data_IF_980372131630
#
_entry.id   IF_980372131630
#
_cell.length_a   1.000
_cell.length_b   1.000
_cell.length_c   1.000
_cell.angle_alpha   90.00
_cell.angle_beta   90.00
_cell.angle_gamma   90.00
#
_symmetry.space_group_name_H-M   'P 1'
#
loop_
_entity.id
_entity.type
_entity.pdbx_description
1 polymer ?
#
# COMPACT_ATOMS: atom_id res chain seq x y z
N UNK A 1 -16.77 -4.96 3.58
CA UNK A 1 -15.70 -4.49 2.90
C UNK A 1 -14.41 -4.27 3.49
N UNK A 2 -14.45 -4.13 4.57
CA UNK A 2 -12.88 -3.72 5.20
C UNK A 2 -11.87 -4.92 5.31
N UNK A 3 -12.31 -6.08 5.29
CA UNK A 3 -11.08 -6.76 5.09
C UNK A 3 -10.29 -6.91 3.81
N UNK A 4 -11.26 -6.81 2.60
CA UNK A 4 -10.47 -6.59 1.44
C UNK A 4 -9.96 -5.92 1.09
N UNK A 5 -10.46 -4.71 1.34
CA UNK A 5 -9.42 -3.26 1.18
C UNK A 5 -8.19 -3.47 2.30
N UNK A 6 -8.01 -4.14 3.57
CA UNK A 6 -7.07 -4.33 4.16
C UNK A 6 -6.01 -4.79 3.62
N UNK A 7 -6.45 -6.45 2.97
CA UNK A 7 -5.77 -7.06 1.53
C UNK A 7 -5.09 -6.18 0.59
N UNK A 8 -5.83 -5.14 -0.09
CA UNK A 8 -5.23 -4.58 -0.91
C UNK A 8 -4.40 -3.71 -0.31
N UNK A 9 -4.37 -3.17 0.48
CA UNK A 9 -3.37 -1.79 1.08
C UNK A 9 -2.42 -2.31 1.48
N UNK A 10 -2.37 -3.75 1.99
CA UNK A 10 -0.84 -4.37 1.82
C UNK A 10 -0.37 -4.49 0.88
N UNK A 11 -1.22 -5.35 0.16
CA UNK A 11 -0.85 -5.60 -1.78
C UNK A 11 0.11 -4.56 -2.17
N UNK A 12 -0.28 -3.47 -2.15
CA UNK A 12 -0.21 -2.13 -2.62
C UNK A 12 1.10 -1.66 -2.07
N UNK A 13 1.53 -1.79 -0.91
CA UNK A 13 2.29 -1.50 0.07
C UNK A 13 3.50 -2.25 -0.60
N UNK A 14 2.98 -3.36 -0.31
CA UNK A 14 4.42 -4.34 -0.97
C UNK A 14 5.26 -4.80 -2.46
N UNK A 15 3.71 -4.17 -3.18
CA UNK A 15 4.27 -4.07 -4.81
C UNK A 15 5.19 -2.59 -4.32
N UNK A 16 4.69 -1.52 -3.50
CA UNK A 16 5.40 -0.29 -3.85
C UNK A 16 6.87 -0.29 -3.67
N UNK A 17 6.90 -1.25 -2.46
CA UNK A 17 8.70 -1.59 -2.12
C UNK A 17 9.27 -2.17 -3.07
N UNK A 18 8.68 -3.28 -3.65
CA UNK A 18 9.28 -4.48 -5.12
C UNK A 18 9.35 -2.96 -6.11
N UNK A 19 8.28 -2.15 -6.33
CA UNK A 19 8.75 -0.90 -7.07
C UNK A 19 10.17 -0.01 -7.47
N UNK A 20 10.34 0.14 -5.93
CA UNK A 20 11.08 1.40 -5.33
C UNK A 20 12.67 0.14 -5.59
N UNK A 21 12.57 -0.95 -5.29
CA UNK A 21 13.68 -2.05 -5.27
C UNK A 21 14.38 -2.52 -6.99
N UNK A 22 13.52 -2.68 -7.61
CA UNK A 22 13.39 -2.29 -9.53
C UNK A 22 13.81 -1.22 -9.92
N UNK A 23 14.10 0.00 -8.95
CA UNK A 23 14.80 1.37 -9.35
C UNK A 23 13.53 2.07 -10.05
N UNK A 24 11.97 1.73 -9.76
CA UNK A 24 10.86 2.60 -9.92
C UNK A 24 10.75 3.50 -9.18
N UNK A 25 11.32 4.58 -8.57
CA UNK A 25 11.53 4.92 -6.93
C UNK A 25 10.04 6.21 -7.40
N UNK A 26 9.58 6.71 -8.40
CA UNK A 26 8.25 7.21 -8.51
C UNK A 26 6.91 6.43 -8.00
N UNK A 27 7.03 5.39 -9.24
CA UNK A 27 5.81 4.55 -9.05
C UNK A 27 5.55 3.56 -7.58
N UNK A 28 6.74 3.58 -7.34
CA UNK A 28 7.31 2.62 -5.98
C UNK A 28 6.23 3.45 -4.62
N UNK A 29 6.91 5.08 -4.57
CA UNK A 29 6.52 5.60 -3.81
C UNK A 29 4.94 5.99 -3.48
N UNK A 30 4.52 5.95 -4.81
CA UNK A 30 3.05 6.46 -5.16
C UNK A 30 1.99 4.97 -4.43
N UNK A 31 2.47 3.62 -4.99
CA UNK A 31 2.43 2.66 -4.67
C UNK A 31 1.97 2.56 -2.95
N UNK A 32 2.96 2.79 -2.27
CA UNK A 32 3.47 2.47 -0.81
C UNK A 32 2.20 3.77 -0.13
N UNK A 33 2.18 5.01 -0.77
CA UNK A 33 1.07 5.90 -0.59
C UNK A 33 0.07 5.76 -0.30
N UNK A 34 -0.81 5.32 -1.77
CA UNK A 34 -1.97 4.98 -1.51
C UNK A 34 -2.52 3.53 -0.99
N UNK A 35 -1.09 2.75 -1.05
CA UNK A 35 -1.51 1.17 0.46
C UNK A 35 -1.57 1.93 1.47
N UNK A 36 -1.01 2.91 2.53
CA UNK A 36 -1.43 3.42 3.43
C UNK A 36 -2.57 3.99 3.59
N UNK A 37 -3.17 4.71 2.44
CA UNK A 37 -4.68 5.14 2.56
C UNK A 37 -5.84 4.04 2.62
N UNK A 38 -5.50 2.86 1.29
CA UNK A 38 -6.25 2.43 1.20
C UNK A 38 -6.25 1.28 2.44
N UNK A 39 -5.47 1.04 3.13
CA UNK A 39 -5.51 -0.41 4.37
C UNK A 39 -6.28 0.12 5.64
N UNK A 40 -7.45 0.08 5.71
CA UNK A 40 -8.36 0.33 6.71
C UNK A 40 -7.82 -0.84 7.99
N UNK A 41 -7.31 -0.15 8.89
CA UNK A 41 -7.10 -1.17 9.78
C UNK A 41 -5.96 -0.04 10.86
N UNK A 42 -5.40 0.30 10.18
CA UNK A 42 -3.60 1.05 10.85
C UNK A 42 -3.63 2.59 11.08
N UNK A 43 -4.63 3.56 10.10
CA UNK A 43 -4.62 4.70 10.30
C UNK A 43 -6.13 5.31 11.04
N UNK A 44 -6.89 4.27 11.08
CA UNK A 44 -8.15 4.96 11.78
C UNK A 44 -8.75 3.94 12.86
N UNK A 45 -8.05 3.48 13.22
CA UNK A 45 -8.14 2.27 14.92
C UNK A 45 -9.50 2.38 14.82
N UNK A 46 -9.55 0.93 14.12
CA UNK A 46 -10.88 -0.24 14.77
C UNK A 46 -10.59 -1.75 15.07
#
# INVERSE_FOLDING_TARGET
>A
MGILLTILGIILIVAGVLGVLRGQLLWGIIAIVVGLFVAPGYFYGF
#
